data_IF_867120556198
#
_entry.id   IF_867120556198
#
_cell.length_a   1.000
_cell.length_b   1.000
_cell.length_c   1.000
_cell.angle_alpha   90.00
_cell.angle_beta   90.00
_cell.angle_gamma   90.00
#
_symmetry.space_group_name_H-M   'P 1'
#
loop_
_entity.id
_entity.type
_entity.pdbx_description
1 polymer ?
#
# COMPACT_ATOMS: atom_id res chain seq x y z
N UNK A 1 3.81 1.79 27.29
CA UNK A 1 3.84 0.48 27.57
C UNK A 1 3.48 -0.50 26.48
N UNK A 2 4.24 -1.26 26.09
CA UNK A 2 3.76 -2.48 25.26
C UNK A 2 3.24 -3.75 25.69
N UNK A 3 2.25 -4.52 25.47
CA UNK A 3 2.24 -5.81 25.71
C UNK A 3 1.78 -6.52 24.72
N UNK A 4 1.96 -7.68 24.47
CA UNK A 4 1.45 -8.87 23.48
C UNK A 4 0.80 -9.73 24.75
N UNK A 5 -0.47 -10.05 24.36
CA UNK A 5 -1.03 -11.30 25.39
C UNK A 5 -1.43 -12.15 24.39
N UNK A 6 -1.30 -13.53 24.33
CA UNK A 6 -1.75 -14.43 23.39
C UNK A 6 -3.19 -14.66 23.75
N UNK A 7 -4.40 -15.14 23.73
CA UNK A 7 -5.57 -15.11 24.15
C UNK A 7 -6.21 -16.93 23.51
N UNK A 8 -7.08 -16.95 24.03
CA UNK A 8 -7.27 -18.35 24.25
C UNK A 8 -7.96 -19.39 22.96
N UNK A 9 -8.57 -18.07 22.08
CA UNK A 9 -8.81 -18.51 20.67
C UNK A 9 -7.75 -18.27 19.73
N UNK A 10 -6.73 -18.47 19.96
CA UNK A 10 -5.23 -18.18 19.58
C UNK A 10 -4.99 -16.77 18.36
N UNK A 11 -5.92 -15.76 19.13
CA UNK A 11 -5.47 -14.22 18.93
C UNK A 11 -4.12 -13.58 19.68
N UNK A 12 -3.75 -12.93 19.11
CA UNK A 12 -2.85 -12.06 19.84
C UNK A 12 -3.63 -10.40 19.89
N UNK A 13 -3.72 -10.32 21.13
CA UNK A 13 -3.86 -8.80 21.61
C UNK A 13 -2.55 -8.13 21.66
N UNK A 14 -2.41 -6.68 21.00
CA UNK A 14 -0.94 -6.01 21.07
C UNK A 14 -1.70 -4.31 21.99
N UNK A 15 -1.05 -4.61 22.80
CA UNK A 15 -1.90 -3.06 23.82
C UNK A 15 -0.45 -2.10 23.71
N UNK A 16 -0.68 -0.65 22.96
CA UNK A 16 -0.15 0.40 23.03
C UNK A 16 -0.36 1.63 23.65
N UNK A 17 0.46 2.45 24.24
CA UNK A 17 -0.40 3.71 24.37
C UNK A 17 -0.55 4.43 23.52
N UNK A 18 -1.47 5.62 23.60
CA UNK A 18 -1.54 6.34 22.62
C UNK A 18 -0.69 7.18 22.26
N UNK A 19 0.30 7.71 22.84
CA UNK A 19 1.31 8.27 21.76
C UNK A 19 1.90 7.38 21.74
N UNK A 20 2.67 6.38 21.51
CA UNK A 20 3.48 4.88 20.61
C UNK A 20 2.60 4.82 19.21
N UNK A 21 1.41 4.35 19.87
CA UNK A 21 0.52 4.35 18.47
C UNK A 21 0.66 5.82 17.93
N UNK A 22 0.88 6.84 17.97
CA UNK A 22 0.56 7.96 17.36
C UNK A 22 2.48 8.50 17.02
N UNK A 23 3.20 7.59 17.42
CA UNK A 23 4.42 8.11 17.12
C UNK A 23 4.90 7.26 15.98
N UNK A 24 4.69 5.72 16.24
CA UNK A 24 4.57 4.24 15.16
C UNK A 24 3.74 4.37 13.67
N UNK A 25 2.02 5.40 13.68
CA UNK A 25 2.02 5.95 12.64
C UNK A 25 2.36 7.09 11.61
N UNK A 26 2.93 7.77 12.91
CA UNK A 26 3.96 9.21 12.20
C UNK A 26 5.32 8.40 11.31
N UNK A 27 5.72 6.92 11.68
CA UNK A 27 7.06 6.47 11.18
C UNK A 27 6.63 5.46 10.10
N UNK A 28 5.37 5.07 10.33
CA UNK A 28 5.07 4.48 9.39
C UNK A 28 3.95 5.14 8.12
N UNK A 29 3.61 6.27 8.09
CA UNK A 29 3.35 7.19 6.78
C UNK A 29 5.14 7.72 6.50
N UNK A 30 5.80 8.12 7.40
CA UNK A 30 6.98 8.63 6.58
C UNK A 30 7.77 7.68 5.68
N UNK A 31 7.57 6.24 5.89
CA UNK A 31 8.40 4.82 5.15
C UNK A 31 7.69 4.81 4.34
N UNK A 32 6.22 5.08 4.40
CA UNK A 32 5.35 4.64 3.45
C UNK A 32 5.44 5.63 1.52
N UNK A 33 5.80 7.39 2.43
CA UNK A 33 6.07 7.96 1.36
C UNK A 33 7.20 7.72 0.42
N UNK A 34 8.65 7.21 2.00
CA UNK A 34 9.51 6.87 1.12
C UNK A 34 9.50 6.26 0.55
N UNK A 35 8.70 4.93 0.19
CA UNK A 35 8.93 3.78 -0.54
C UNK A 35 8.55 4.28 -1.42
N UNK A 36 7.13 4.75 -1.78
CA UNK A 36 6.42 4.81 -2.85
C UNK A 36 7.46 6.15 -3.89
N UNK A 37 8.60 6.88 -3.04
CA UNK A 37 9.39 7.58 -3.67
C UNK A 37 10.65 6.84 -4.33
N UNK A 38 10.88 5.71 -3.71
CA UNK A 38 12.25 4.95 -3.92
C UNK A 38 11.68 4.36 -5.62
N UNK A 39 10.72 3.75 -5.06
CA UNK A 39 9.51 2.75 -6.51
C UNK A 39 10.27 3.78 -7.87
N UNK A 40 10.07 5.16 -8.16
CA UNK A 40 10.14 5.91 -9.07
C UNK A 40 11.92 6.64 -9.34
N UNK A 41 12.63 6.38 -8.54
CA UNK A 41 14.05 6.85 -8.25
C UNK A 41 14.98 6.11 -8.28
N UNK A 42 14.92 4.64 -7.96
CA UNK A 42 15.65 3.69 -8.09
C UNK A 42 16.11 2.62 -9.05
N UNK A 43 14.70 2.97 -9.90
CA UNK A 43 14.99 2.92 -11.81
C UNK A 43 15.03 1.18 -11.70
N UNK A 44 14.37 0.48 -10.80
CA UNK A 44 14.14 -0.75 -10.70
C UNK A 44 12.99 -0.61 -10.91
N UNK A 45 12.01 0.00 -11.41
CA UNK A 45 10.47 -0.23 -12.37
C UNK A 45 10.63 1.22 -12.32
N UNK A 46 11.37 1.37 -14.14
CA UNK A 46 11.62 2.14 -15.21
C UNK A 46 10.44 2.60 -15.55
N UNK A 47 9.01 2.25 -15.86
CA UNK A 47 7.78 2.43 -16.06
C UNK A 47 7.06 3.52 -15.97
N UNK A 48 7.60 3.33 -13.90
CA UNK A 48 7.04 4.05 -12.96
C UNK A 48 6.97 5.58 -13.47
N UNK A 49 6.15 6.42 -13.25
CA UNK A 49 6.54 8.23 -13.70
C UNK A 49 6.30 9.22 -12.05
N UNK A 50 5.24 8.48 -11.71
CA UNK A 50 4.60 9.64 -10.76
C UNK A 50 3.55 8.60 -9.89
N UNK A 51 4.05 8.68 -8.20
CA UNK A 51 3.18 8.07 -7.38
C UNK A 51 2.17 9.22 -6.73
N UNK A 52 0.98 8.87 -6.59
CA UNK A 52 0.22 9.55 -5.77
C UNK A 52 -0.79 8.87 -4.60
N UNK A 53 -1.35 9.53 -3.66
CA UNK A 53 -2.22 8.86 -2.95
C UNK A 53 -3.02 9.88 -1.89
N UNK A 54 -3.75 9.19 -1.29
CA UNK A 54 -4.72 10.45 -0.52
C UNK A 54 -4.33 10.37 0.34
N UNK A 55 -4.95 10.75 2.21
CA UNK A 55 -4.37 10.99 2.92
C UNK A 55 -4.37 9.81 3.66
N UNK A 56 -4.97 8.53 3.28
CA UNK A 56 -4.91 7.34 4.37
C UNK A 56 -4.57 6.33 3.60
N UNK A 57 -3.82 6.52 2.81
CA UNK A 57 -3.14 5.38 2.18
C UNK A 57 -4.35 4.38 1.43
N UNK A 58 -5.55 4.72 1.13
CA UNK A 58 -6.44 3.92 0.71
C UNK A 58 -6.55 3.66 -0.52
N UNK A 59 -6.28 4.28 -1.58
CA UNK A 59 -5.85 4.72 -2.64
C UNK A 59 -4.73 5.43 -3.17
N UNK A 60 -4.13 4.57 -4.59
CA UNK A 60 -3.05 5.31 -5.11
C UNK A 60 -3.28 5.38 -6.28
N UNK A 61 -2.76 6.50 -7.01
CA UNK A 61 -2.94 6.82 -8.40
C UNK A 61 -1.18 6.19 -9.10
N UNK A 62 -1.26 5.70 -10.22
CA UNK A 62 0.67 5.07 -10.24
C UNK A 62 0.44 5.64 -12.00
N UNK A 63 1.30 6.48 -12.06
CA UNK A 63 1.20 7.20 -13.80
C UNK A 63 2.62 6.48 -13.96
N UNK A 64 2.25 5.65 -15.32
CA UNK A 64 3.39 4.88 -15.84
C UNK A 64 2.98 4.58 -17.37
N UNK A 65 4.30 4.53 -18.06
CA UNK A 65 4.25 4.04 -19.43
C UNK A 65 3.64 2.94 -20.09
N UNK A 66 2.65 2.54 -20.76
CA UNK A 66 1.83 1.60 -20.51
C UNK A 66 2.25 0.73 -21.20
N UNK A 67 3.10 0.89 -22.31
CA UNK A 67 3.72 -0.33 -22.82
C UNK A 67 5.03 -0.96 -22.23
N UNK A 68 5.77 0.24 -21.36
CA UNK A 68 6.89 -0.34 -21.14
C UNK A 68 6.01 -1.25 -19.57
N UNK A 69 4.78 -0.45 -18.91
CA UNK A 69 4.46 -1.46 -17.56
C UNK A 69 4.21 -2.94 -17.85
N UNK A 70 2.74 -3.02 -18.87
CA UNK A 70 2.39 -4.12 -18.85
C UNK A 70 3.47 -4.98 -19.73
N UNK A 71 4.81 -4.89 -20.23
CA UNK A 71 5.77 -6.20 -20.50
C UNK A 71 6.49 -6.46 -19.36
N UNK A 72 6.70 -5.37 -18.95
CA UNK A 72 7.48 -5.72 -17.40
C UNK A 72 7.56 -6.27 -15.86
N UNK A 73 8.63 -6.74 -15.28
CA UNK A 73 7.86 -6.79 -13.85
C UNK A 73 7.74 -5.41 -13.10
N UNK A 74 7.42 -4.82 -13.61
CA UNK A 74 6.85 -2.91 -12.76
C UNK A 74 5.67 -3.33 -12.05
N UNK A 75 4.75 -4.01 -12.65
CA UNK A 75 3.53 -3.85 -12.14
C UNK A 75 3.79 -4.64 -11.12
N UNK A 76 5.10 -5.39 -10.15
CA UNK A 76 4.82 -5.99 -8.81
C UNK A 76 4.89 -4.99 -7.93
N UNK A 77 5.14 -3.43 -8.63
CA UNK A 77 5.15 -2.34 -7.82
C UNK A 77 3.64 -1.88 -6.82
N UNK A 78 2.65 -2.44 -7.67
CA UNK A 78 0.92 -2.63 -7.58
C UNK A 78 1.21 -3.36 -6.08
N UNK A 79 1.47 -4.69 -6.36
CA UNK A 79 1.63 -5.46 -5.03
C UNK A 79 1.84 -4.98 -3.77
N UNK A 80 3.23 -4.49 -3.95
CA UNK A 80 4.11 -3.88 -2.95
C UNK A 80 3.42 -2.31 -2.21
N UNK A 81 2.79 -1.82 -2.84
CA UNK A 81 2.04 -0.81 -2.77
C UNK A 81 0.50 -1.08 -2.28
N UNK A 82 0.26 -1.77 -2.62
CA UNK A 82 -1.06 -2.44 -2.21
C UNK A 82 -0.50 -3.31 -0.75
N UNK A 83 0.14 -3.99 -0.44
CA UNK A 83 0.66 -4.36 0.78
C UNK A 83 0.81 -3.52 2.04
N UNK A 84 1.70 -2.21 1.42
CA UNK A 84 1.75 -1.30 2.43
C UNK A 84 0.87 -0.41 2.79
N UNK A 85 -0.26 -0.30 1.88
CA UNK A 85 -1.39 0.78 2.56
C UNK A 85 -2.50 -0.54 3.46
N UNK A 86 -2.16 -1.94 3.16
CA UNK A 86 -2.82 -2.54 3.91
C UNK A 86 -2.66 -2.36 5.41
N UNK A 87 -0.87 -2.77 5.15
CA UNK A 87 -0.13 -2.58 6.92
C UNK A 87 -0.69 -1.35 7.55
N UNK A 88 -0.48 -0.55 6.72
CA UNK A 88 -0.71 1.04 7.60
C UNK A 88 -2.31 1.39 7.80
N UNK A 89 -3.42 1.13 6.77
CA UNK A 89 -4.81 0.16 7.67
C UNK A 89 -4.90 0.09 9.01
N UNK A 90 -4.39 -1.37 8.88
CA UNK A 90 -4.21 -2.66 9.90
C UNK A 90 -3.82 -1.54 11.28
N UNK A 91 -2.63 -0.92 11.49
CA UNK A 91 -1.90 -0.34 12.71
C UNK A 91 -2.78 0.78 12.98
N UNK A 92 -3.57 1.86 11.52
CA UNK A 92 -4.10 3.07 12.15
C UNK A 92 -5.86 2.20 12.74
N UNK A 93 -6.08 0.95 12.86
CA UNK A 93 -7.20 0.39 13.92
C UNK A 93 -8.12 -0.04 12.59
N UNK A 94 -7.88 -0.44 11.42
CA UNK A 94 -9.47 -0.71 10.70
C UNK A 94 -9.33 -2.42 10.83
N UNK A 95 -10.27 -2.60 10.97
CA UNK A 95 -10.83 -3.85 11.11
C UNK A 95 -10.65 -4.86 9.74
N UNK A 96 -9.70 -6.11 10.17
CA UNK A 96 -9.58 -7.27 9.03
C UNK A 96 -10.21 -7.48 7.82
N UNK A 97 -11.38 -7.36 8.08
CA UNK A 97 -12.86 -7.55 7.17
C UNK A 97 -13.36 -6.10 6.47
N UNK A 98 -12.47 -5.23 6.92
CA UNK A 98 -12.62 -4.13 6.19
C UNK A 98 -11.44 -3.27 5.80
N UNK A 99 -10.29 -3.98 5.48
CA UNK A 99 -9.01 -2.91 4.99
C UNK A 99 -9.20 -3.04 3.02
N UNK A 100 -8.72 -1.89 2.66
CA UNK A 100 -9.27 -1.65 1.01
C UNK A 100 -8.04 -1.03 0.90
N UNK A 101 -7.44 -1.22 0.05
CA UNK A 101 -6.39 -0.20 -1.09
C UNK A 101 -6.90 -0.58 -2.33
N UNK A 102 -7.06 0.51 -3.39
CA UNK A 102 -6.99 0.46 -4.22
C UNK A 102 -5.86 1.12 -4.99
N UNK A 103 -5.29 0.74 -5.98
CA UNK A 103 -4.71 0.92 -6.95
C UNK A 103 -5.03 1.35 -8.62
N UNK A 104 -4.57 2.22 -8.90
CA UNK A 104 -5.26 2.98 -9.99
C UNK A 104 -3.26 2.89 -10.81
N UNK A 105 -3.87 2.40 -11.71
CA UNK A 105 -2.67 2.57 -13.15
C UNK A 105 -3.30 2.93 -14.11
N UNK A 106 -2.64 4.50 -14.42
CA UNK A 106 -2.72 5.71 -15.57
C UNK A 106 -1.85 5.82 -16.28
N UNK A 107 -2.04 5.66 -17.78
CA UNK A 107 -1.45 6.55 -19.11
C UNK A 107 -0.73 6.97 -18.80
N UNK A 108 0.45 7.73 -18.69
CA UNK A 108 1.10 8.87 -18.88
C UNK A 108 0.75 9.98 -19.71
N UNK A 109 0.51 9.13 -21.06
CA UNK A 109 0.37 10.28 -22.27
C UNK A 109 -0.96 10.37 -22.87
N UNK A 110 -1.98 9.83 -22.07
CA UNK A 110 -3.54 10.07 -22.34
C UNK A 110 -4.35 10.35 -21.05
N UNK A 111 -3.26 10.32 -20.25
CA UNK A 111 -4.63 10.49 -18.56
C UNK A 111 -5.56 9.26 -18.33
N UNK A 112 -5.31 8.50 -19.14
CA UNK A 112 -6.46 7.61 -18.82
C UNK A 112 -6.24 6.12 -17.68
N UNK A 113 -7.16 5.79 -17.27
CA UNK A 113 -6.91 4.82 -16.26
C UNK A 113 -6.60 3.42 -17.36
N UNK A 114 -5.59 2.78 -17.47
CA UNK A 114 -5.60 1.40 -17.61
C UNK A 114 -6.43 0.14 -16.66
N UNK A 115 -6.04 0.59 -15.54
CA UNK A 115 -6.62 -0.74 -14.63
C UNK A 115 -6.44 -0.13 -13.12
N UNK A 116 -7.38 -1.14 -12.12
CA UNK A 116 -7.50 -0.77 -11.04
C UNK A 116 -6.95 -1.95 -10.13
N UNK A 117 -6.68 -2.16 -9.55
CA UNK A 117 -6.56 -3.23 -8.17
C UNK A 117 -6.90 -3.00 -7.02
N UNK A 118 -7.55 -3.97 -6.95
CA UNK A 118 -8.28 -3.54 -5.04
C UNK A 118 -7.90 -4.97 -4.16
N UNK A 119 -7.17 -4.13 -3.25
CA UNK A 119 -6.55 -5.42 -2.00
C UNK A 119 -7.00 -5.33 -1.09
N UNK A 120 -7.92 -6.29 -0.39
CA UNK A 120 -6.83 -7.57 -0.33
C UNK A 120 -7.97 -8.31 -1.80
N UNK A 121 -9.14 -7.74 -2.18
CA UNK A 121 -10.50 -8.13 -3.30
C UNK A 121 -9.60 -9.47 -3.97
N UNK A 122 -8.79 -8.06 -5.07
CA UNK A 122 -8.33 -9.26 -6.38
C UNK A 122 -6.72 -9.91 -6.29
N UNK A 123 -6.52 -9.95 -4.92
CA UNK A 123 -5.42 -11.24 -4.40
C UNK A 123 -6.05 -12.39 -4.33
N UNK A 124 -7.09 -12.45 -3.72
CA UNK A 124 -7.85 -13.61 -3.12
C UNK A 124 -8.03 -14.00 -4.38
N UNK A 125 -8.53 -13.65 -5.34
CA UNK A 125 -9.12 -14.36 -7.25
C UNK A 125 -7.96 -14.83 -8.00
N UNK A 126 -6.94 -14.68 -7.08
CA UNK A 126 -5.51 -15.24 -7.79
C UNK A 126 -4.96 -16.63 -7.56
N UNK A 127 -5.84 -17.32 -6.06
CA UNK A 127 -5.45 -18.73 -5.89
C UNK A 127 -6.33 -19.61 -6.57
#
# INVERSE_FOLDING_TARGET
>A
MKSATVNADDTITYKMSEAKHKELMTEMKNNLVEYSNQLIADGDFPSIKEITYDKNFTEFSMVVDKEAFENSFDGFAVLGLGMAGMFYQLFDGVDSEHLDVAIHSVDESTGERIRTVNYPEDLEDTE
#
